data_IF_356314854435
#
_entry.id   IF_356314854435
#
_cell.length_a   1.000
_cell.length_b   1.000
_cell.length_c   1.000
_cell.angle_alpha   90.00
_cell.angle_beta   90.00
_cell.angle_gamma   90.00
#
_symmetry.space_group_name_H-M   'P 1'
#
loop_
_entity.id
_entity.type
_entity.pdbx_description
1 polymer ?
#
# COMPACT_ATOMS: atom_id res chain seq x y z
N UNK A 1 8.96 22.49 -12.99
CA UNK A 1 8.30 23.14 -12.52
C UNK A 1 8.58 22.95 -11.06
N UNK A 2 9.08 24.04 -10.22
CA UNK A 2 9.79 23.06 -8.75
C UNK A 2 8.66 22.86 -7.84
N UNK A 3 8.87 21.59 -7.29
CA UNK A 3 7.69 21.16 -6.41
C UNK A 3 8.19 22.07 -5.26
N UNK A 4 9.42 22.63 -4.57
CA UNK A 4 9.41 23.30 -3.56
C UNK A 4 9.96 24.70 -3.92
N UNK A 5 9.10 25.31 -4.61
CA UNK A 5 8.84 26.80 -5.11
C UNK A 5 7.83 27.81 -4.11
N UNK A 6 8.53 28.50 -3.38
CA UNK A 6 8.05 29.37 -1.65
C UNK A 6 8.07 28.54 -1.02
N UNK A 7 8.95 27.61 -0.94
CA UNK A 7 9.18 27.06 0.89
C UNK A 7 9.99 28.04 1.64
N UNK A 8 10.00 27.70 2.40
CA UNK A 8 11.02 29.05 3.49
C UNK A 8 12.41 27.27 3.94
N UNK A 9 12.31 26.26 3.63
CA UNK A 9 13.19 25.35 4.10
C UNK A 9 13.63 25.02 2.93
N UNK A 10 14.71 24.28 2.10
CA UNK A 10 15.36 23.75 1.43
C UNK A 10 14.88 22.22 1.14
N UNK A 11 14.55 22.16 -0.59
CA UNK A 11 14.09 20.97 -0.87
C UNK A 11 14.27 19.53 -0.44
N UNK A 12 15.65 19.63 0.12
CA UNK A 12 16.45 18.48 0.34
C UNK A 12 15.94 18.06 1.72
N UNK A 13 15.86 19.07 2.48
CA UNK A 13 15.74 19.06 4.26
C UNK A 13 14.30 18.31 3.83
N UNK A 14 13.15 19.04 3.25
CA UNK A 14 11.74 18.50 3.46
C UNK A 14 11.84 17.25 2.86
N UNK A 15 12.89 16.34 1.77
CA UNK A 15 12.29 15.29 1.19
C UNK A 15 12.84 14.41 2.39
N UNK A 16 14.09 14.84 2.96
CA UNK A 16 14.94 13.71 4.32
C UNK A 16 13.69 13.93 5.32
N UNK A 17 13.33 14.88 5.86
CA UNK A 17 12.38 14.81 6.81
C UNK A 17 10.89 13.19 6.47
N UNK A 18 10.11 13.83 5.30
CA UNK A 18 9.19 13.17 4.64
C UNK A 18 9.66 11.29 4.39
N UNK A 19 10.90 11.52 3.79
CA UNK A 19 11.35 9.97 3.90
C UNK A 19 11.37 9.38 5.11
N UNK A 20 12.10 9.93 6.15
CA UNK A 20 12.39 9.26 7.93
C UNK A 20 11.14 8.58 8.23
N UNK A 21 10.01 9.71 7.90
CA UNK A 21 8.98 9.52 8.65
C UNK A 21 8.24 8.17 7.94
N UNK A 22 8.01 8.29 6.32
CA UNK A 22 7.81 7.16 5.87
C UNK A 22 8.34 5.93 6.17
N UNK A 23 9.86 5.86 6.03
CA UNK A 23 10.42 4.15 6.22
C UNK A 23 10.40 4.18 7.24
N UNK A 24 10.73 5.00 8.54
CA UNK A 24 11.73 4.28 9.81
C UNK A 24 10.29 4.61 10.85
N UNK A 25 9.01 5.46 10.27
CA UNK A 25 7.81 5.29 11.55
C UNK A 25 8.05 6.14 12.94
N UNK A 26 8.95 6.99 12.20
CA UNK A 26 9.99 8.18 13.03
C UNK A 26 8.48 8.99 13.62
N UNK A 27 7.84 9.55 14.78
CA UNK A 27 6.88 10.55 15.24
C UNK A 27 7.24 11.28 14.37
N UNK A 28 6.56 13.05 14.49
CA UNK A 28 6.55 14.54 14.16
C UNK A 28 7.36 14.77 15.05
N UNK A 29 7.27 14.15 16.34
CA UNK A 29 8.25 15.26 17.48
C UNK A 29 9.61 14.42 17.38
N UNK A 30 9.99 12.91 17.48
CA UNK A 30 11.01 12.66 17.42
C UNK A 30 12.06 13.43 15.90
N UNK A 31 10.81 13.86 15.09
CA UNK A 31 11.96 13.82 14.02
C UNK A 31 12.39 15.57 13.81
N UNK A 32 11.13 16.35 14.72
CA UNK A 32 11.54 17.86 14.82
C UNK A 32 13.10 17.74 15.70
N UNK A 33 13.01 16.72 16.78
CA UNK A 33 14.67 17.07 17.67
C UNK A 33 16.01 16.64 16.85
N UNK A 34 15.52 15.60 16.20
CA UNK A 34 16.72 15.20 15.36
C UNK A 34 16.83 16.20 13.98
N UNK A 35 15.94 16.96 13.46
CA UNK A 35 16.24 18.09 12.81
C UNK A 35 16.90 19.14 13.78
N UNK A 36 16.14 19.36 14.89
CA UNK A 36 17.35 20.12 15.37
C UNK A 36 18.34 20.13 15.96
N UNK A 37 18.92 19.18 16.24
CA UNK A 37 19.89 18.59 16.33
C UNK A 37 21.17 19.04 15.37
N UNK A 38 20.43 18.91 13.98
CA UNK A 38 21.26 19.55 12.94
C UNK A 38 21.19 20.64 12.54
N UNK A 39 20.76 21.63 13.70
CA UNK A 39 20.69 23.26 12.91
C UNK A 39 19.48 23.66 12.47
N UNK A 40 18.60 22.70 12.21
CA UNK A 40 16.94 22.96 12.05
C UNK A 40 15.91 23.31 12.47
N UNK A 41 15.86 24.51 12.90
CA UNK A 41 14.14 24.55 13.62
C UNK A 41 13.41 24.48 12.94
N UNK A 42 12.65 23.65 12.93
CA UNK A 42 11.29 23.30 12.28
C UNK A 42 10.24 22.74 13.32
N UNK A 43 9.25 23.25 13.35
CA UNK A 43 7.83 23.11 14.14
C UNK A 43 7.55 21.53 14.09
N UNK A 44 6.95 20.36 14.49
CA UNK A 44 6.46 19.16 14.00
C UNK A 44 4.99 19.14 13.20
N UNK A 45 4.32 20.40 13.36
CA UNK A 45 3.12 20.50 12.51
C UNK A 45 3.66 20.92 10.72
N UNK A 46 4.80 21.01 10.77
CA UNK A 46 5.30 22.04 9.59
C UNK A 46 5.99 20.96 8.77
N UNK A 47 6.30 19.49 9.43
CA UNK A 47 6.77 18.13 9.43
C UNK A 47 6.01 17.62 8.99
N UNK A 48 4.42 17.35 9.66
CA UNK A 48 3.06 16.96 9.13
C UNK A 48 2.62 17.45 7.90
N UNK A 49 2.47 18.75 7.82
CA UNK A 49 1.99 19.27 6.40
C UNK A 49 3.02 19.10 4.97
N UNK A 50 4.49 18.95 5.64
CA UNK A 50 5.19 18.56 4.35
C UNK A 50 4.71 16.69 4.04
N UNK A 51 4.78 16.14 5.05
CA UNK A 51 4.35 14.41 4.78
C UNK A 51 2.93 14.64 3.84
N UNK A 52 1.74 15.42 4.58
CA UNK A 52 0.59 15.59 3.96
C UNK A 52 1.07 15.98 1.90
N UNK A 53 1.86 16.66 2.07
CA UNK A 53 1.89 17.18 0.59
C UNK A 53 2.75 16.42 -0.24
N UNK A 54 3.90 16.04 0.21
CA UNK A 54 4.76 15.44 -0.40
C UNK A 54 4.83 14.03 -0.63
N UNK A 55 4.51 13.22 0.30
CA UNK A 55 4.77 11.78 0.20
C UNK A 55 3.46 11.25 -0.75
N UNK A 56 2.10 11.44 -1.35
CA UNK A 56 1.56 11.18 -2.76
C UNK A 56 2.29 11.50 -3.88
N UNK A 57 3.01 13.03 -3.59
CA UNK A 57 3.57 13.28 -5.16
C UNK A 57 5.18 12.01 -5.37
N UNK A 58 5.65 11.82 -4.16
CA UNK A 58 6.68 10.81 -4.13
C UNK A 58 6.27 9.59 -4.38
N UNK A 59 4.90 8.95 -3.75
CA UNK A 59 4.48 8.01 -4.37
C UNK A 59 4.23 7.48 -5.68
N UNK A 60 3.42 8.78 -6.40
CA UNK A 60 3.03 8.95 -7.98
C UNK A 60 4.37 8.80 -8.37
N UNK A 61 5.47 9.58 -8.30
CA UNK A 61 6.76 9.23 -8.97
C UNK A 61 7.48 7.82 -8.95
N UNK A 62 7.38 7.20 -7.77
CA UNK A 62 8.03 6.40 -7.16
C UNK A 62 6.81 5.22 -7.81
N UNK A 63 6.13 5.04 -8.12
CA UNK A 63 5.17 3.99 -8.44
C UNK A 63 5.79 3.28 -9.54
N UNK A 64 6.32 3.63 -10.47
CA UNK A 64 6.48 2.95 -11.85
C UNK A 64 7.80 1.96 -11.50
N UNK A 65 8.70 2.73 -10.08
CA UNK A 65 10.08 1.69 -10.06
C UNK A 65 9.65 0.85 -9.01
N UNK A 66 8.71 0.89 -7.99
CA UNK A 66 8.15 -0.36 -7.54
C UNK A 66 7.12 -1.27 -7.60
N UNK A 67 5.91 -0.85 -8.80
CA UNK A 67 5.34 -1.62 -9.59
C UNK A 67 5.89 -2.62 -10.56
N UNK A 68 6.83 -2.70 -10.82
CA UNK A 68 7.67 -2.79 -12.12
C UNK A 68 8.29 -4.68 -11.75
N UNK A 69 6.83 -6.08 -11.67
CA UNK A 69 7.28 -6.75 -10.93
C UNK A 69 7.84 -7.69 -12.29
N UNK A 70 9.66 -8.24 -11.86
CA UNK A 70 10.20 -8.75 -13.00
C UNK A 70 9.71 -10.29 -12.89
N UNK A 71 8.84 -10.96 -11.95
CA UNK A 71 8.58 -12.27 -11.73
C UNK A 71 7.38 -12.49 -11.36
N UNK A 72 5.95 -12.28 -11.79
CA UNK A 72 5.16 -12.41 -11.73
C UNK A 72 4.40 -13.76 -11.80
N UNK A 73 4.57 -14.71 -11.08
CA UNK A 73 3.98 -16.01 -11.37
C UNK A 73 2.58 -16.09 -10.07
N UNK A 74 2.80 -15.21 -8.76
CA UNK A 74 1.18 -15.64 -8.01
C UNK A 74 1.35 -14.35 -7.57
N UNK A 75 0.14 -13.80 -6.78
CA UNK A 75 -0.36 -12.59 -5.63
C UNK A 75 -0.35 -13.24 -4.71
N UNK A 76 -0.29 -12.70 -3.48
CA UNK A 76 -0.89 -13.46 -2.42
C UNK A 76 -1.92 -11.97 -1.69
N UNK A 77 -3.25 -12.50 -1.10
CA UNK A 77 -3.40 -11.25 -0.76
C UNK A 77 -4.45 -11.99 0.58
N UNK A 78 -4.51 -10.88 1.65
CA UNK A 78 -4.42 -11.01 3.17
C UNK A 78 -5.52 -9.61 3.70
N UNK A 79 -5.95 -10.12 4.76
CA UNK A 79 -7.08 -9.03 5.43
C UNK A 79 -6.50 -9.42 6.71
N UNK A 80 -6.35 -8.08 7.31
CA UNK A 80 -6.15 -7.79 8.66
C UNK A 80 -6.93 -6.79 9.44
N UNK A 81 -7.17 -6.74 10.79
CA UNK A 81 -7.93 -5.62 11.12
C UNK A 81 -6.65 -4.68 12.18
N UNK A 82 -7.04 -2.99 11.75
CA UNK A 82 -6.38 -1.76 12.10
C UNK A 82 -7.22 -1.22 12.58
N UNK A 83 -6.67 -0.30 13.56
CA UNK A 83 -7.40 0.94 14.48
C UNK A 83 -7.15 2.02 14.24
N UNK A 84 -8.09 2.33 12.89
CA UNK A 84 -7.94 4.05 12.40
C UNK A 84 -8.74 5.04 13.13
N UNK A 85 -8.10 6.18 13.67
CA UNK A 85 -8.77 7.27 14.54
C UNK A 85 -9.74 6.38 15.80
N UNK A 86 -9.13 5.57 16.16
CA UNK A 86 -9.95 4.74 17.47
C UNK A 86 -11.28 3.83 16.85
N UNK A 87 -10.93 3.55 15.67
CA UNK A 87 -12.02 3.08 15.05
C UNK A 87 -11.36 1.41 14.65
N UNK A 88 -11.68 -0.07 14.88
CA UNK A 88 -11.53 -1.09 13.89
C UNK A 88 -12.08 -0.98 12.52
N UNK A 89 -11.24 -1.27 11.63
CA UNK A 89 -11.24 -1.38 9.99
C UNK A 89 -10.25 -2.24 9.67
N UNK A 90 -10.76 -2.40 8.43
CA UNK A 90 -10.26 -3.84 7.46
C UNK A 90 -9.66 -3.53 6.70
N UNK A 91 -8.04 -3.57 6.72
CA UNK A 91 -7.00 -3.60 6.00
C UNK A 91 -7.19 -4.51 4.79
N UNK A 92 -7.31 -4.90 3.79
CA UNK A 92 -7.05 -5.86 2.70
C UNK A 92 -5.91 -5.26 1.86
N UNK A 93 -4.94 -6.31 1.71
CA UNK A 93 -3.27 -6.34 1.34
C UNK A 93 -3.20 -7.25 0.33
N UNK A 94 -2.41 -6.91 -0.76
CA UNK A 94 -1.87 -7.81 -1.84
C UNK A 94 -0.63 -7.87 -2.42
N UNK A 95 0.00 -8.23 -2.12
CA UNK A 95 1.86 -7.92 -2.24
C UNK A 95 1.92 -9.62 -3.00
N UNK A 96 3.43 -8.98 -3.76
CA UNK A 96 3.99 -9.75 -4.82
C UNK A 96 4.30 -11.35 -4.13
N UNK A 97 4.84 -12.31 -4.68
CA UNK A 97 5.79 -12.94 -4.04
C UNK A 97 7.07 -13.32 -3.39
N UNK A 98 7.16 -11.61 -3.47
CA UNK A 98 8.85 -11.64 -2.97
C UNK A 98 8.37 -10.54 -1.52
N UNK A 99 7.14 -10.23 -1.48
CA UNK A 99 6.69 -9.38 -0.31
C UNK A 99 6.37 -8.07 -0.67
N UNK A 100 6.69 -7.46 -1.96
CA UNK A 100 6.26 -5.76 -2.24
C UNK A 100 4.56 -5.83 -2.48
N UNK A 101 4.66 -4.87 -1.54
CA UNK A 101 2.67 -4.35 -1.59
C UNK A 101 2.32 -3.69 -2.92
N UNK A 102 1.67 -4.49 -3.41
CA UNK A 102 0.87 -4.26 -4.82
C UNK A 102 -0.50 -3.02 -4.70
N UNK A 103 -1.28 -3.54 -3.63
CA UNK A 103 -1.96 -2.15 -3.37
C UNK A 103 -2.34 -2.51 -2.08
N UNK A 104 -3.40 -1.97 -1.42
CA UNK A 104 -3.73 -1.83 -0.22
C UNK A 104 -5.68 -1.22 -0.58
N UNK A 105 -6.48 -1.39 0.57
CA UNK A 105 -8.10 -0.80 0.37
C UNK A 105 -8.16 -1.17 1.88
N UNK A 106 -8.86 -0.02 2.67
CA UNK A 106 -9.32 0.14 4.13
C UNK A 106 -11.13 0.14 3.35
N UNK A 107 -11.92 -1.29 4.33
CA UNK A 107 -13.14 -1.18 4.60
C UNK A 107 -13.67 -1.68 5.81
N UNK A 108 -14.61 -0.35 6.41
CA UNK A 108 -15.47 -0.91 7.46
C UNK A 108 -15.69 -2.27 8.14
N UNK A 109 -16.16 -2.72 6.77
CA UNK A 109 -16.79 -4.18 6.83
C UNK A 109 -15.81 -5.42 5.95
N UNK A 110 -15.54 -6.31 6.39
CA UNK A 110 -15.04 -7.56 5.93
C UNK A 110 -15.95 -8.61 5.08
N UNK A 111 -16.51 -8.34 4.40
CA UNK A 111 -17.38 -8.63 3.20
C UNK A 111 -17.05 -9.04 1.72
N UNK A 112 -17.73 -9.75 0.97
CA UNK A 112 -17.26 -9.96 -0.15
C UNK A 112 -17.49 -8.36 -1.50
N UNK A 113 -18.68 -7.33 -1.19
CA UNK A 113 -18.90 -6.56 -1.66
C UNK A 113 -16.80 -5.26 -1.43
N UNK A 114 -16.46 -5.99 -0.16
CA UNK A 114 -15.37 -4.93 0.05
C UNK A 114 -14.34 -5.58 -0.87
N UNK A 115 -13.89 -7.05 -0.89
CA UNK A 115 -13.19 -7.84 -1.48
C UNK A 115 -13.58 -7.69 -3.09
N UNK A 116 -14.59 -7.32 -3.59
CA UNK A 116 -14.87 -7.06 -5.03
C UNK A 116 -14.24 -5.38 -5.43
N UNK A 117 -14.79 -4.46 -4.00
CA UNK A 117 -14.01 -3.18 -4.30
C UNK A 117 -12.53 -2.92 -4.72
N UNK A 118 -11.71 -3.75 -3.70
CA UNK A 118 -10.76 -4.20 -3.96
C UNK A 118 -9.76 -4.83 -4.82
N UNK A 119 -10.06 -5.86 -4.92
CA UNK A 119 -9.81 -6.73 -6.67
C UNK A 119 -10.23 -5.81 -7.64
N UNK A 120 -11.54 -5.36 -7.93
CA UNK A 120 -11.60 -4.17 -9.16
C UNK A 120 -10.55 -3.25 -9.19
N UNK A 121 -10.50 -2.22 -7.85
CA UNK A 121 -8.91 -1.35 -7.65
C UNK A 121 -7.95 -1.89 -7.94
N UNK A 122 -7.49 -3.14 -7.99
CA UNK A 122 -6.42 -3.51 -8.79
C UNK A 122 -6.14 -3.96 -9.98
N UNK A 123 -7.24 -4.14 -10.60
CA UNK A 123 -7.34 -4.72 -11.60
C UNK A 123 -7.11 -3.31 -12.83
N UNK A 124 -7.76 -2.51 -12.50
CA UNK A 124 -7.61 -1.37 -13.03
C UNK A 124 -6.83 -0.32 -12.80
N UNK A 125 -5.91 -0.65 -11.85
CA UNK A 125 -4.35 0.19 -11.50
C UNK A 125 -3.33 -0.50 -12.38
N UNK A 126 -3.12 -1.72 -12.16
CA UNK A 126 -2.39 -2.48 -12.60
C UNK A 126 -2.20 -2.70 -14.30
N UNK A 127 -1.19 -2.84 -14.76
CA UNK A 127 -1.20 -3.01 -16.17
C UNK A 127 -1.71 -4.38 -16.36
N UNK A 128 -2.27 -4.83 -17.87
CA UNK A 128 -2.65 -6.08 -17.63
C UNK A 128 -1.67 -7.42 -18.01
N UNK A 129 -0.22 -7.11 -18.58
CA UNK A 129 0.74 -7.94 -18.39
C UNK A 129 1.44 -8.06 -17.23
N UNK A 130 0.63 -7.18 -15.90
CA UNK A 130 0.98 -7.35 -14.77
C UNK A 130 0.19 -8.24 -13.94
N UNK A 131 -0.79 -8.73 -14.49
CA UNK A 131 -1.73 -9.23 -13.55
C UNK A 131 -1.32 -10.85 -13.68
N UNK A 132 -1.34 -11.58 -12.45
CA UNK A 132 -0.80 -12.81 -12.10
C UNK A 132 -1.46 -14.23 -12.70
N UNK A 133 -0.67 -15.41 -13.21
CA UNK A 133 -1.48 -16.45 -13.82
C UNK A 133 -2.40 -16.56 -12.07
N UNK A 134 -1.85 -16.72 -11.07
CA UNK A 134 -2.38 -17.31 -9.60
C UNK A 134 -2.55 -15.94 -8.61
N UNK A 135 -4.34 -16.29 -7.97
CA UNK A 135 -4.15 -15.26 -6.65
C UNK A 135 -4.28 -16.18 -6.04
N UNK A 136 -3.41 -16.47 -4.33
CA UNK A 136 -3.19 -16.96 -3.79
C UNK A 136 -4.16 -16.03 -2.24
N UNK A 137 -5.20 -16.61 -1.57
CA UNK A 137 -5.37 -15.99 -0.61
C UNK A 137 -5.71 -17.17 0.42
N UNK A 138 -5.99 -16.58 1.49
CA UNK A 138 -6.52 -16.92 3.15
C UNK A 138 -8.04 -17.69 3.06
N UNK A 139 -8.22 -18.90 3.78
CA UNK A 139 -9.97 -19.44 3.58
C UNK A 139 -10.65 -18.27 3.59
N UNK A 140 -10.69 -17.05 3.26
CA UNK A 140 -12.07 -16.36 3.48
C UNK A 140 -12.64 -16.51 1.61
N UNK A 141 -13.78 -16.84 1.74
CA UNK A 141 -14.86 -17.00 0.83
C UNK A 141 -15.46 -16.09 0.03
N UNK A 142 -15.06 -15.00 0.59
CA UNK A 142 -15.31 -13.35 0.38
C UNK A 142 -14.85 -13.18 -0.97
N UNK A 143 -13.25 -13.50 -1.30
CA UNK A 143 -12.94 -13.52 -2.38
C UNK A 143 -13.08 -14.82 -3.69
N UNK A 144 -13.72 -15.70 -3.29
CA UNK A 144 -14.19 -16.24 -4.55
C UNK A 144 -15.57 -15.95 -4.99
N UNK A 145 -16.33 -15.48 -3.83
CA UNK A 145 -17.32 -14.49 -5.06
C UNK A 145 -16.86 -13.30 -5.55
N UNK A 146 -16.28 -12.63 -5.23
CA UNK A 146 -15.83 -11.48 -5.96
C UNK A 146 -14.65 -11.53 -6.97
N UNK A 147 -14.11 -12.76 -7.26
CA UNK A 147 -13.45 -12.77 -8.31
C UNK A 147 -14.47 -13.61 -9.36
N UNK A 148 -15.57 -14.86 -8.75
CA UNK A 148 -16.43 -15.04 -9.88
C UNK A 148 -17.28 -13.83 -10.51
N UNK A 149 -17.37 -12.82 -9.99
CA UNK A 149 -18.13 -11.69 -10.16
C UNK A 149 -17.50 -11.17 -11.04
N UNK A 150 -16.27 -10.50 -10.78
CA UNK A 150 -15.39 -10.17 -11.59
C UNK A 150 -14.89 -10.70 -13.00
N UNK A 151 -14.70 -11.78 -13.01
CA UNK A 151 -14.86 -12.38 -14.07
C UNK A 151 -16.25 -12.34 -15.27
N UNK A 152 -17.04 -13.12 -14.86
CA UNK A 152 -18.58 -12.31 -15.24
C UNK A 152 -18.89 -11.12 -16.20
N UNK A 153 -18.11 -9.62 -15.55
CA UNK A 153 -18.11 -8.75 -15.85
C UNK A 153 -17.13 -8.43 -16.89
N UNK A 154 -16.43 -9.03 -17.25
CA UNK A 154 -15.16 -9.33 -18.01
C UNK A 154 -14.01 -8.06 -17.14
N UNK A 155 -13.84 -8.43 -16.23
CA UNK A 155 -13.18 -7.08 -15.66
C UNK A 155 -11.58 -7.56 -15.18
N UNK A 156 -11.49 -9.17 -14.64
CA UNK A 156 -10.82 -9.95 -14.61
C UNK A 156 -10.18 -11.30 -15.41
N UNK A 157 -9.28 -11.12 -16.17
CA UNK A 157 -9.02 -12.31 -17.06
C UNK A 157 -9.57 -13.95 -16.57
N UNK A 158 -9.42 -14.48 -17.21
CA UNK A 158 -10.48 -15.75 -17.40
C UNK A 158 -10.04 -16.72 -16.51
N UNK A 159 -8.47 -16.93 -17.26
CA UNK A 159 -7.24 -17.52 -17.20
C UNK A 159 -6.95 -17.92 -15.52
N UNK A 160 -7.68 -16.19 -14.77
CA UNK A 160 -6.57 -16.41 -13.40
C UNK A 160 -7.15 -17.50 -12.68
N UNK A 161 -6.15 -18.17 -11.91
CA UNK A 161 -6.21 -19.44 -11.06
C UNK A 161 -6.55 -18.73 -9.49
N UNK A 162 -7.60 -18.75 -8.47
CA UNK A 162 -7.67 -18.36 -7.28
C UNK A 162 -7.43 -19.99 -6.39
N UNK A 163 -6.59 -19.56 -5.96
CA UNK A 163 -5.80 -21.06 -4.46
C UNK A 163 -6.35 -20.19 -3.42
N UNK A 164 -7.03 -21.24 -2.35
CA UNK A 164 -7.07 -21.29 -1.38
C UNK A 164 -5.82 -21.98 -0.32
N UNK A 165 -4.95 -21.25 -0.05
CA UNK A 165 -3.95 -22.27 0.45
C UNK A 165 -3.30 -21.62 1.36
N UNK A 166 -3.62 -22.03 2.90
CA UNK A 166 -3.52 -21.46 4.71
C UNK A 166 -1.70 -21.05 4.79
N UNK A 167 -1.11 -22.26 3.96
CA UNK A 167 0.10 -22.19 4.71
C UNK A 167 1.37 -21.77 3.35
N UNK A 168 0.70 -20.98 2.91
CA UNK A 168 1.35 -19.73 1.51
C UNK A 168 0.99 -18.20 1.96
N UNK A 169 0.58 -18.32 3.25
CA UNK A 169 0.60 -16.73 3.53
C UNK A 169 1.54 -15.95 4.35
N UNK A 170 2.74 -16.62 5.03
CA UNK A 170 3.40 -16.45 5.64
C UNK A 170 4.23 -15.22 5.54
N UNK A 171 4.36 -15.11 3.78
CA UNK A 171 5.14 -13.88 3.50
C UNK A 171 4.22 -12.77 3.76
N UNK A 172 3.00 -12.96 4.06
CA UNK A 172 2.17 -11.74 4.33
C UNK A 172 2.17 -11.63 5.82
N UNK A 173 1.96 -12.26 6.51
CA UNK A 173 2.08 -12.63 8.17
C UNK A 173 3.00 -12.17 8.41
N UNK A 174 5.05 -12.23 7.87
CA UNK A 174 5.41 -11.72 8.51
C UNK A 174 5.71 -10.03 8.15
N UNK A 175 4.84 -9.69 7.05
CA UNK A 175 4.91 -8.04 6.57
C UNK A 175 3.48 -7.51 7.87
N UNK A 176 3.18 -8.18 8.71
CA UNK A 176 2.28 -7.66 9.78
C UNK A 176 3.03 -6.99 10.84
N UNK A 177 4.30 -7.72 11.34
CA UNK A 177 5.09 -7.91 12.24
C UNK A 177 5.61 -6.50 12.20
N UNK A 178 6.10 -5.46 11.33
CA UNK A 178 6.99 -4.73 11.01
C UNK A 178 6.48 -3.24 11.50
#
# INVERSE_FOLDING_TARGET
>A
MNPFHGRHFQGEIILWAVRWYCKYGISYRELQEMLAERGVNVDHTTIYRWVQRYAPEMEKRLRWYWRNPTDLHSWHMDETYIKVKGRWTYLYRAVDQRGHTIDFYLSARRNSKSAYCFLGKIFNTVKKWQIPRVINTDKAATYGHALSRLKREGKCPVDIEHRQIKYKNNVIECDHGK
#
